data_IF_663011794000
#
_entry.id   IF_663011794000
#
_cell.length_a   1.000
_cell.length_b   1.000
_cell.length_c   1.000
_cell.angle_alpha   90.00
_cell.angle_beta   90.00
_cell.angle_gamma   90.00
#
_symmetry.space_group_name_H-M   'P 1'
#
loop_
_entity.id
_entity.type
_entity.pdbx_description
1 polymer ?
#
# COMPACT_ATOMS: atom_id res chain seq x y z
N UNK A 1 -57.48 32.70 -57.50
CA UNK A 1 -57.23 31.93 -58.02
C UNK A 1 -56.57 31.80 -59.08
N UNK A 2 -55.73 31.74 -59.24
CA UNK A 2 -54.78 30.95 -60.45
C UNK A 2 -53.57 31.03 -60.74
N UNK A 3 -52.54 29.96 -61.15
CA UNK A 3 -51.12 30.04 -60.42
C UNK A 3 -50.25 30.47 -61.69
N UNK A 4 -49.52 31.60 -61.34
CA UNK A 4 -47.96 31.34 -62.42
C UNK A 4 -47.20 30.76 -62.10
N UNK A 5 -47.17 29.27 -62.76
CA UNK A 5 -45.77 28.48 -62.76
C UNK A 5 -44.55 29.39 -63.20
N UNK A 6 -43.51 29.68 -62.26
CA UNK A 6 -42.30 30.43 -62.87
C UNK A 6 -41.43 29.04 -62.37
N UNK A 7 -40.54 28.93 -63.73
CA UNK A 7 -39.72 28.08 -64.12
C UNK A 7 -38.77 27.21 -62.42
N UNK A 8 -38.41 26.94 -62.08
CA UNK A 8 -37.11 26.37 -61.56
C UNK A 8 -36.29 25.38 -62.06
N UNK A 9 -35.25 25.71 -62.76
CA UNK A 9 -34.22 25.54 -62.72
C UNK A 9 -33.38 24.57 -61.60
N UNK A 10 -33.38 23.45 -61.48
CA UNK A 10 -33.19 22.78 -61.05
C UNK A 10 -31.38 23.11 -60.74
N UNK A 11 -30.79 23.70 -60.03
CA UNK A 11 -29.04 24.00 -59.70
C UNK A 11 -28.53 23.18 -58.77
N UNK A 12 -28.09 22.05 -59.56
CA UNK A 12 -27.26 20.46 -59.20
C UNK A 12 -26.33 21.02 -58.74
N UNK A 13 -25.94 20.39 -57.40
CA UNK A 13 -24.76 21.14 -56.42
C UNK A 13 -23.27 20.44 -57.58
N UNK A 14 -22.10 20.76 -57.50
CA UNK A 14 -20.92 20.31 -58.28
C UNK A 14 -20.29 18.89 -57.64
N UNK A 15 -20.93 18.51 -56.46
CA UNK A 15 -20.40 17.42 -55.86
C UNK A 15 -20.43 15.79 -55.90
N UNK A 16 -21.50 16.18 -56.98
CA UNK A 16 -21.70 14.65 -56.86
C UNK A 16 -21.23 14.05 -58.21
N UNK A 17 -20.16 14.58 -58.44
CA UNK A 17 -19.34 13.88 -59.77
C UNK A 17 -18.26 13.07 -59.51
N UNK A 18 -17.99 12.00 -58.32
CA UNK A 18 -17.74 10.98 -58.38
C UNK A 18 -17.47 9.98 -59.63
N UNK A 19 -16.33 10.39 -60.47
CA UNK A 19 -15.95 9.79 -61.50
C UNK A 19 -16.40 8.36 -61.57
N UNK A 20 -17.67 7.63 -62.35
CA UNK A 20 -17.99 6.46 -62.73
C UNK A 20 -16.63 5.71 -63.26
N UNK A 21 -15.38 5.54 -61.97
CA UNK A 21 -13.97 4.79 -63.20
C UNK A 21 -14.44 3.54 -64.18
N UNK A 22 -15.62 2.80 -64.02
CA UNK A 22 -16.36 1.74 -64.44
C UNK A 22 -17.48 1.94 -65.19
N UNK A 23 -17.52 1.16 -66.09
CA UNK A 23 -18.91 1.45 -66.91
C UNK A 23 -19.90 0.23 -65.92
N UNK A 24 -21.00 0.51 -65.82
CA UNK A 24 -22.07 -0.53 -64.93
C UNK A 24 -22.44 -1.94 -65.60
N UNK A 25 -21.78 -1.78 -66.51
CA UNK A 25 -21.64 -3.23 -67.61
C UNK A 25 -20.47 -3.72 -66.78
N UNK A 26 -19.53 -3.16 -66.93
CA UNK A 26 -18.38 -3.66 -66.62
C UNK A 26 -18.29 -3.95 -65.17
N UNK A 27 -18.96 -3.22 -63.95
CA UNK A 27 -18.99 -3.94 -62.70
C UNK A 27 -19.85 -5.17 -62.72
N UNK A 28 -21.17 -4.85 -63.49
CA UNK A 28 -21.87 -6.42 -63.34
C UNK A 28 -20.86 -8.13 -64.37
N UNK A 29 -20.12 -7.87 -65.68
CA UNK A 29 -19.59 -8.94 -65.84
C UNK A 29 -18.20 -9.34 -64.73
N UNK A 30 -18.26 -8.25 -63.98
CA UNK A 30 -17.06 -8.51 -62.77
C UNK A 30 -17.84 -9.00 -61.65
N UNK A 31 -19.24 -8.53 -61.47
CA UNK A 31 -20.00 -9.59 -59.95
C UNK A 31 -19.99 -10.61 -60.95
N UNK A 32 -20.63 -11.41 -61.88
CA UNK A 32 -20.74 -12.73 -62.52
C UNK A 32 -19.81 -13.28 -62.59
N UNK A 33 -18.32 -13.32 -63.08
CA UNK A 33 -16.99 -13.37 -63.21
C UNK A 33 -17.22 -14.00 -61.52
N UNK A 34 -16.77 -13.28 -60.76
CA UNK A 34 -16.53 -13.73 -58.87
C UNK A 34 -17.75 -14.69 -58.40
N UNK A 35 -19.00 -14.59 -58.96
CA UNK A 35 -19.93 -15.36 -58.77
C UNK A 35 -20.26 -16.86 -59.33
N UNK A 36 -19.67 -16.94 -60.88
CA UNK A 36 -19.95 -18.07 -61.56
C UNK A 36 -18.48 -18.36 -62.19
N UNK A 37 -17.18 -17.93 -61.46
CA UNK A 37 -16.16 -18.44 -62.02
C UNK A 37 -15.53 -18.44 -63.69
N UNK A 38 -16.53 -17.49 -63.95
CA UNK A 38 -16.20 -16.89 -65.17
C UNK A 38 -14.44 -15.88 -65.44
N UNK A 39 -13.80 -16.54 -66.52
CA UNK A 39 -12.76 -15.33 -66.73
C UNK A 39 -12.48 -13.77 -66.44
N UNK A 40 -11.96 -13.38 -65.41
CA UNK A 40 -12.35 -11.69 -65.47
C UNK A 40 -11.89 -10.92 -66.47
N UNK A 41 -12.70 -10.07 -67.02
CA UNK A 41 -11.98 -9.42 -68.00
C UNK A 41 -11.19 -8.16 -67.56
N UNK A 42 -9.60 -8.28 -68.20
CA UNK A 42 -8.23 -7.78 -67.95
C UNK A 42 -8.71 -6.08 -67.54
N UNK A 43 -8.63 -5.49 -66.85
CA UNK A 43 -8.81 -4.28 -65.96
C UNK A 43 -8.08 -3.12 -67.70
N UNK A 44 -8.70 -2.00 -67.60
CA UNK A 44 -7.67 -1.32 -68.89
C UNK A 44 -6.55 -0.78 -68.51
N UNK A 45 -5.64 -0.43 -69.51
CA UNK A 45 -4.22 0.13 -68.78
C UNK A 45 -3.97 1.08 -68.66
N UNK A 46 -5.28 2.37 -68.70
CA UNK A 46 -5.27 3.52 -67.84
C UNK A 46 -5.35 3.24 -66.02
N UNK A 47 -5.75 2.51 -66.06
CA UNK A 47 -5.93 2.13 -64.07
C UNK A 47 -5.30 1.34 -63.93
N UNK A 48 -4.01 0.95 -64.50
CA UNK A 48 -3.19 0.16 -63.66
C UNK A 48 -1.92 1.30 -62.89
N UNK A 49 -1.37 0.97 -62.29
CA UNK A 49 0.24 1.88 -61.97
C UNK A 49 1.24 1.72 -63.03
N UNK A 50 1.81 2.97 -63.34
CA UNK A 50 2.81 2.85 -64.15
C UNK A 50 3.95 2.63 -63.45
N UNK A 51 4.47 1.87 -64.44
CA UNK A 51 5.96 1.36 -63.82
C UNK A 51 6.70 2.10 -63.11
N UNK A 52 7.42 2.60 -62.13
CA UNK A 52 8.23 3.76 -61.60
C UNK A 52 7.46 4.85 -61.12
N UNK A 53 6.08 4.46 -60.36
CA UNK A 53 5.47 5.77 -60.26
C UNK A 53 4.52 4.91 -58.90
N UNK A 54 4.77 5.54 -57.79
CA UNK A 54 3.95 4.81 -56.66
C UNK A 54 2.21 5.48 -56.40
N UNK A 55 1.34 4.48 -56.69
CA UNK A 55 -0.03 5.38 -56.23
C UNK A 55 -0.34 6.66 -55.27
N UNK A 56 0.71 6.46 -53.98
CA UNK A 56 0.72 7.97 -53.47
C UNK A 56 2.08 8.63 -53.79
N UNK A 57 2.36 9.86 -54.80
CA UNK A 57 3.34 10.38 -54.94
C UNK A 57 4.02 11.44 -53.73
N UNK A 58 2.85 11.66 -52.86
CA UNK A 58 3.51 12.62 -51.85
C UNK A 58 3.80 11.58 -50.61
N UNK A 59 3.93 10.28 -50.26
CA UNK A 59 4.30 9.81 -49.51
C UNK A 59 3.49 9.59 -48.48
N UNK A 60 3.36 8.83 -47.42
CA UNK A 60 2.63 8.63 -46.25
C UNK A 60 3.21 10.31 -45.30
N UNK A 61 2.01 10.64 -45.13
CA UNK A 61 2.62 12.15 -44.29
C UNK A 61 3.39 11.60 -43.25
N UNK A 62 4.55 12.25 -42.81
CA UNK A 62 5.37 12.64 -41.66
C UNK A 62 4.47 12.40 -40.42
N UNK A 63 4.30 11.32 -39.70
CA UNK A 63 4.06 11.36 -38.19
C UNK A 63 4.27 12.42 -37.17
N UNK A 64 3.11 13.67 -36.90
CA UNK A 64 3.80 14.87 -35.99
C UNK A 64 4.44 14.04 -34.77
N UNK A 65 5.14 14.36 -34.65
CA UNK A 65 6.01 14.41 -33.19
C UNK A 65 5.10 14.88 -32.16
N UNK A 66 5.83 14.54 -30.92
CA UNK A 66 5.16 14.65 -29.71
C UNK A 66 3.85 15.66 -29.34
N UNK A 67 2.79 15.78 -29.22
CA UNK A 67 1.69 15.61 -28.03
C UNK A 67 2.79 15.31 -26.57
N UNK A 68 2.69 16.91 -26.16
CA UNK A 68 3.25 16.44 -24.78
C UNK A 68 2.77 15.14 -24.04
N UNK A 69 3.02 14.39 -23.22
CA UNK A 69 1.98 13.44 -22.15
C UNK A 69 1.97 14.29 -20.91
N UNK A 70 0.52 14.46 -20.89
CA UNK A 70 -0.11 15.55 -19.86
C UNK A 70 -0.12 13.98 -18.86
N UNK A 71 0.00 14.51 -17.39
CA UNK A 71 0.26 13.41 -16.01
C UNK A 71 -1.35 13.23 -15.67
N UNK A 72 -2.23 13.63 -16.28
CA UNK A 72 -3.77 13.72 -15.79
C UNK A 72 -4.55 12.48 -16.82
N UNK A 73 -4.28 11.20 -15.93
CA UNK A 73 -5.26 10.62 -17.02
C UNK A 73 -6.81 10.48 -16.69
N UNK A 74 -7.51 11.42 -16.96
CA UNK A 74 -9.01 11.85 -16.48
C UNK A 74 -9.53 10.18 -17.39
N UNK A 75 -10.04 9.35 -16.56
CA UNK A 75 -11.00 8.67 -17.23
C UNK A 75 -11.75 8.41 -18.40
N UNK A 76 -11.24 8.23 -20.35
CA UNK A 76 -11.77 8.42 -20.83
C UNK A 76 -13.54 7.69 -20.91
N UNK A 77 -14.15 8.72 -21.55
CA UNK A 77 -15.54 8.75 -21.14
C UNK A 77 -15.71 6.50 -21.19
N UNK A 78 -15.37 6.04 -22.08
CA UNK A 78 -15.51 4.39 -22.19
C UNK A 78 -15.29 3.64 -21.05
N UNK A 79 -14.34 4.18 -20.09
CA UNK A 79 -13.56 4.07 -19.20
C UNK A 79 -14.26 3.88 -17.85
N UNK A 80 -14.98 5.05 -17.78
CA UNK A 80 -15.78 5.33 -16.90
C UNK A 80 -17.50 4.22 -16.59
N UNK A 81 -17.45 4.37 -17.80
CA UNK A 81 -18.71 2.90 -18.04
C UNK A 81 -18.43 1.99 -18.01
N UNK A 82 -17.21 1.70 -18.04
CA UNK A 82 -16.39 0.21 -18.41
C UNK A 82 -15.91 -0.49 -16.71
N UNK A 83 -15.97 0.75 -16.16
CA UNK A 83 -15.83 0.82 -14.40
C UNK A 83 -17.11 1.04 -14.01
N UNK A 84 -18.43 1.33 -14.26
CA UNK A 84 -19.25 1.71 -13.82
C UNK A 84 -20.47 0.03 -13.89
N UNK A 85 -20.09 -0.37 -14.94
CA UNK A 85 -20.74 -1.51 -15.60
C UNK A 85 -19.46 -2.89 -14.33
N UNK A 86 -18.28 -2.60 -14.31
CA UNK A 86 -17.56 -3.78 -13.50
C UNK A 86 -18.43 -3.36 -12.09
N UNK A 87 -18.58 -2.40 -11.46
CA UNK A 87 -18.90 -2.53 -10.00
C UNK A 87 -20.59 -3.01 -10.03
N UNK A 88 -21.38 -3.30 -10.75
CA UNK A 88 -22.36 -3.39 -11.11
C UNK A 88 -22.77 -4.94 -10.54
N UNK A 89 -23.61 -4.77 -9.28
CA UNK A 89 -23.58 -6.30 -9.02
C UNK A 89 -24.43 -7.63 -9.88
N UNK A 90 -23.59 -8.68 -10.23
CA UNK A 90 -24.50 -9.70 -10.88
C UNK A 90 -24.45 -11.01 -9.67
N UNK A 91 -25.91 -11.72 -9.79
CA UNK A 91 -26.51 -13.16 -9.34
C UNK A 91 -25.25 -13.90 -10.01
N UNK A 92 -24.45 -15.21 -8.82
CA UNK A 92 -24.12 -15.81 -9.09
C UNK A 92 -24.26 -17.09 -8.71
N UNK A 93 -24.99 -18.36 -9.11
CA UNK A 93 -24.99 -19.75 -8.15
C UNK A 93 -23.61 -20.25 -8.08
N UNK A 94 -22.67 -20.72 -6.82
CA UNK A 94 -22.14 -21.69 -6.70
C UNK A 94 -22.79 -22.71 -5.77
N UNK A 95 -22.89 -23.95 -6.68
CA UNK A 95 -23.94 -24.47 -5.95
C UNK A 95 -25.41 -24.98 -5.41
N UNK A 96 -25.48 -24.46 -3.63
CA UNK A 96 -26.51 -24.24 -3.47
C UNK A 96 -26.65 -23.12 -3.06
N UNK A 97 -25.59 -22.03 -3.02
CA UNK A 97 -25.28 -20.62 -2.56
C UNK A 97 -25.32 -19.81 -3.76
N UNK A 98 -26.79 -18.47 -3.88
CA UNK A 98 -26.71 -17.43 -4.52
C UNK A 98 -26.39 -16.09 -4.17
N UNK A 99 -25.04 -15.88 -4.29
CA UNK A 99 -24.31 -14.28 -4.24
C UNK A 99 -24.43 -13.33 -5.36
N UNK A 100 -24.52 -12.02 -4.82
CA UNK A 100 -23.98 -10.85 -5.69
C UNK A 100 -22.76 -10.11 -5.20
N UNK A 101 -21.97 -10.74 -6.68
CA UNK A 101 -20.92 -10.03 -6.90
C UNK A 101 -20.51 -9.09 -7.50
N UNK A 102 -20.12 -8.25 -7.68
CA UNK A 102 -19.25 -7.30 -8.84
C UNK A 102 -19.11 -7.78 -10.11
N UNK A 103 -19.56 -7.48 -11.02
CA UNK A 103 -19.17 -8.13 -12.66
C UNK A 103 -18.02 -8.22 -12.74
N UNK A 104 -17.15 -7.00 -12.33
CA UNK A 104 -15.84 -7.46 -12.35
C UNK A 104 -15.43 -8.84 -11.51
N UNK A 105 -15.43 -9.03 -10.69
CA UNK A 105 -15.29 -10.32 -9.91
C UNK A 105 -15.75 -11.44 -10.81
N UNK A 106 -17.26 -11.36 -11.00
CA UNK A 106 -17.60 -12.20 -11.84
C UNK A 106 -17.24 -12.86 -12.65
N UNK A 107 -16.40 -11.81 -14.12
CA UNK A 107 -15.60 -12.39 -15.07
C UNK A 107 -14.28 -13.04 -14.67
N UNK A 108 -13.58 -12.52 -13.90
CA UNK A 108 -12.46 -13.24 -13.51
C UNK A 108 -12.69 -14.44 -12.84
N UNK A 109 -13.85 -14.78 -11.98
CA UNK A 109 -14.31 -16.23 -11.73
C UNK A 109 -14.46 -17.01 -12.64
N UNK A 110 -15.47 -16.75 -13.80
CA UNK A 110 -15.68 -17.68 -15.01
C UNK A 110 -14.05 -17.52 -15.57
N UNK A 111 -13.47 -16.94 -15.89
CA UNK A 111 -12.03 -16.81 -16.45
C UNK A 111 -11.53 -18.11 -15.93
N UNK A 112 -10.93 -17.75 -14.72
CA UNK A 112 -10.63 -18.74 -13.81
C UNK A 112 -11.11 -20.65 -13.65
N UNK A 113 -12.35 -20.18 -13.60
CA UNK A 113 -13.05 -21.63 -13.84
C UNK A 113 -12.70 -22.54 -15.39
N UNK A 114 -13.05 -21.13 -16.51
CA UNK A 114 -12.48 -21.61 -17.88
C UNK A 114 -11.51 -22.08 -18.43
N UNK A 115 -10.16 -21.73 -17.55
CA UNK A 115 -9.00 -21.89 -17.48
C UNK A 115 -8.94 -23.45 -16.30
N UNK A 116 -9.14 -23.47 -15.46
CA UNK A 116 -9.19 -24.96 -14.45
C UNK A 116 -9.90 -26.29 -15.21
N UNK A 117 -11.02 -26.11 -15.79
CA UNK A 117 -11.68 -26.76 -17.29
C UNK A 117 -10.79 -26.95 -18.60
N UNK A 118 -9.41 -26.20 -18.53
CA UNK A 118 -8.51 -26.81 -19.61
C UNK A 118 -8.45 -26.32 -20.35
N UNK A 119 -9.24 -24.81 -20.98
CA UNK A 119 -9.09 -23.52 -22.04
C UNK A 119 -8.03 -23.32 -22.36
N UNK A 120 -6.71 -23.69 -22.63
CA UNK A 120 -5.39 -23.18 -23.02
C UNK A 120 -5.41 -21.24 -23.13
N UNK A 121 -6.77 -20.63 -24.03
CA UNK A 121 -6.72 -19.21 -24.15
C UNK A 121 -7.22 -18.74 -22.67
N UNK A 122 -8.06 -19.21 -21.99
CA UNK A 122 -8.41 -18.37 -20.84
C UNK A 122 -7.07 -18.83 -19.70
N UNK A 123 -6.58 -19.94 -19.74
CA UNK A 123 -5.33 -19.96 -18.73
C UNK A 123 -4.48 -19.04 -19.08
N UNK A 124 -3.96 -18.75 -20.64
CA UNK A 124 -3.03 -17.73 -21.06
C UNK A 124 -2.99 -16.44 -20.52
N UNK A 125 -4.53 -16.31 -20.69
CA UNK A 125 -5.29 -14.94 -20.32
C UNK A 125 -5.08 -14.53 -18.66
N UNK A 126 -5.44 -15.41 -18.16
CA UNK A 126 -5.36 -15.51 -16.79
C UNK A 126 -3.81 -15.15 -16.36
N UNK A 127 -2.98 -16.06 -16.85
CA UNK A 127 -1.52 -16.12 -16.17
C UNK A 127 -0.68 -14.85 -16.56
N UNK A 128 -1.30 -14.20 -17.34
CA UNK A 128 -0.56 -13.10 -18.15
C UNK A 128 -1.17 -11.69 -17.24
N UNK A 129 -2.19 -11.85 -17.07
CA UNK A 129 -3.25 -10.93 -16.50
C UNK A 129 -2.01 -11.31 -14.69
N UNK A 130 -2.23 -11.99 -14.15
CA UNK A 130 -1.21 -12.65 -12.58
C UNK A 130 0.54 -11.93 -12.62
N UNK A 131 0.84 -11.96 -13.90
CA UNK A 131 2.66 -11.60 -14.29
C UNK A 131 2.02 -10.06 -14.05
N UNK A 132 1.23 -9.54 -14.90
CA UNK A 132 1.57 -7.57 -14.98
C UNK A 132 0.90 -7.39 -13.91
N UNK A 133 -0.02 -8.24 -13.18
CA UNK A 133 -0.14 -7.22 -11.43
C UNK A 133 0.93 -7.86 -10.75
N UNK A 134 1.65 -8.56 -10.88
CA UNK A 134 3.47 -8.65 -10.11
C UNK A 134 4.08 -8.25 -10.84
N UNK A 135 4.25 -7.69 -11.38
CA UNK A 135 5.41 -7.24 -12.78
C UNK A 135 4.51 -5.43 -11.82
N UNK A 136 3.80 -5.38 -12.21
CA UNK A 136 3.16 -3.45 -11.45
C UNK A 136 3.31 -3.23 -10.18
N UNK A 137 3.06 -3.96 -9.29
CA UNK A 137 3.77 -4.21 -7.97
C UNK A 137 4.87 -4.49 -7.56
N UNK A 138 5.57 -5.21 -8.17
CA UNK A 138 7.30 -4.99 -8.19
C UNK A 138 7.95 -3.94 -8.91
N UNK A 139 7.02 -3.31 -9.43
CA UNK A 139 7.51 -1.54 -9.97
C UNK A 139 7.74 -0.49 -8.80
N UNK A 140 6.24 -0.92 -8.47
CA UNK A 140 5.50 0.07 -7.01
C UNK A 140 6.58 -0.16 -6.03
N UNK A 141 6.67 -1.33 -5.65
CA UNK A 141 7.77 -1.69 -4.47
C UNK A 141 9.35 -1.49 -4.64
N UNK A 142 9.84 -1.37 -5.84
CA UNK A 142 10.40 -0.88 -5.95
C UNK A 142 11.19 0.71 -6.06
N UNK A 143 10.42 1.53 -6.37
CA UNK A 143 9.99 2.93 -6.44
C UNK A 143 9.83 3.46 -5.16
N UNK A 144 9.13 3.03 -3.92
CA UNK A 144 9.15 2.89 -2.71
C UNK A 144 10.37 2.94 -2.18
N UNK A 145 10.54 1.67 -1.81
CA UNK A 145 12.15 1.31 -1.78
C UNK A 145 13.64 1.88 -1.89
N UNK A 146 13.53 2.32 -3.10
CA UNK A 146 14.34 3.82 -3.60
C UNK A 146 13.92 4.95 -3.11
N UNK A 147 12.99 5.34 -3.15
CA UNK A 147 12.78 6.65 -2.19
C UNK A 147 12.88 6.52 -0.90
N UNK A 148 12.47 5.97 -0.09
CA UNK A 148 13.08 5.06 1.42
C UNK A 148 14.52 5.42 1.49
N UNK A 149 15.14 4.32 0.25
CA UNK A 149 16.35 4.82 0.11
C UNK A 149 17.36 5.91 0.76
N UNK A 150 16.87 6.78 -0.45
CA UNK A 150 17.14 8.23 -0.81
C UNK A 150 17.21 9.08 0.42
N UNK A 151 16.19 8.32 1.35
CA UNK A 151 15.72 9.34 2.75
C UNK A 151 16.74 8.61 3.63
N UNK A 152 16.87 7.68 3.89
CA UNK A 152 17.52 6.93 4.68
C UNK A 152 19.24 7.81 4.77
N UNK A 153 19.52 7.74 3.39
CA UNK A 153 21.04 8.25 2.79
C UNK A 153 20.84 9.89 3.44
N UNK A 154 19.90 10.62 2.81
CA UNK A 154 19.91 12.17 3.16
C UNK A 154 20.01 12.48 5.15
N UNK A 155 18.52 11.65 5.80
CA UNK A 155 18.91 11.88 6.93
C UNK A 155 20.26 11.40 8.05
N UNK A 156 21.02 10.35 7.60
CA UNK A 156 22.37 10.24 8.29
C UNK A 156 23.44 11.24 7.49
N UNK A 157 23.35 11.53 6.34
CA UNK A 157 24.03 12.96 6.10
C UNK A 157 23.90 14.06 6.80
N UNK A 158 22.80 14.37 7.00
CA UNK A 158 22.37 15.35 7.86
C UNK A 158 22.84 15.22 9.63
N UNK A 159 22.50 13.77 9.79
CA UNK A 159 22.87 13.58 11.39
C UNK A 159 24.57 13.75 11.78
N UNK A 160 25.57 13.23 10.59
CA UNK A 160 27.01 13.53 10.26
C UNK A 160 27.21 14.77 10.83
N UNK A 161 26.44 15.75 9.50
CA UNK A 161 26.79 17.00 9.62
C UNK A 161 26.78 17.95 10.63
N UNK A 162 25.28 17.82 11.12
CA UNK A 162 25.37 17.98 12.74
C UNK A 162 26.16 17.44 13.88
N UNK A 163 26.52 16.62 14.25
CA UNK A 163 27.83 15.94 14.74
C UNK A 163 28.90 16.38 14.82
N UNK A 164 29.18 16.60 13.18
CA UNK A 164 30.35 17.18 12.90
C UNK A 164 30.66 18.68 13.21
N UNK A 165 29.43 19.61 13.36
CA UNK A 165 29.28 21.19 14.03
C UNK A 165 29.15 21.40 15.43
N UNK A 166 29.05 19.81 16.30
CA UNK A 166 28.88 19.84 17.47
C UNK A 166 27.24 20.25 18.08
N UNK A 167 26.16 20.36 16.99
CA UNK A 167 24.75 20.74 17.40
C UNK A 167 23.93 19.45 17.88
N UNK A 168 23.47 19.95 18.28
CA UNK A 168 21.90 18.84 18.36
C UNK A 168 21.49 17.84 17.37
N UNK A 169 21.35 16.87 17.09
CA UNK A 169 21.36 16.11 15.63
C UNK A 169 20.03 16.13 15.04
N UNK A 170 19.07 16.09 14.02
CA UNK A 170 17.88 16.72 13.43
C UNK A 170 16.93 15.32 13.68
N UNK A 171 16.13 16.16 14.40
CA UNK A 171 15.05 15.39 14.93
C UNK A 171 14.04 14.61 13.99
N UNK A 172 14.48 13.81 12.84
CA UNK A 172 13.98 13.47 11.57
C UNK A 172 12.98 12.39 12.06
N UNK A 173 11.55 11.96 11.26
CA UNK A 173 10.06 11.71 11.52
C UNK A 173 10.11 10.95 10.04
N UNK A 174 10.07 9.70 9.80
CA UNK A 174 10.64 8.34 10.62
C UNK A 174 12.32 8.44 10.89
N UNK A 175 12.66 7.66 11.68
CA UNK A 175 13.93 8.10 11.69
C UNK A 175 14.70 6.68 10.89
N UNK A 176 16.05 7.31 9.93
CA UNK A 176 16.78 5.94 9.29
C UNK A 176 16.67 5.02 10.04
N UNK A 177 17.05 4.75 11.25
CA UNK A 177 17.22 3.66 11.49
C UNK A 177 16.04 2.44 11.93
N UNK A 178 14.60 3.12 11.59
CA UNK A 178 13.45 2.60 11.57
C UNK A 178 12.71 1.82 10.87
N UNK A 179 13.72 2.53 9.33
CA UNK A 179 12.82 1.75 8.25
C UNK A 179 13.51 0.74 8.14
N UNK A 180 13.26 -0.49 7.59
CA UNK A 180 13.80 -1.23 7.07
C UNK A 180 13.00 -1.82 6.03
N UNK A 181 14.37 -1.84 5.50
CA UNK A 181 14.07 -1.86 3.23
C UNK A 181 13.99 -3.83 3.37
N UNK A 182 13.32 -4.07 2.73
CA UNK A 182 13.25 -5.66 2.17
C UNK A 182 13.47 -5.65 0.79
N UNK A 183 13.62 -6.16 -0.06
CA UNK A 183 13.84 -5.90 -1.76
C UNK A 183 12.63 -7.25 -1.95
N UNK A 184 11.91 -6.81 -2.89
CA UNK A 184 10.52 -7.55 -2.90
C UNK A 184 9.54 -7.44 -2.14
N UNK A 185 9.55 -6.43 -1.15
CA UNK A 185 8.71 -6.55 0.03
C UNK A 185 8.72 -4.55 0.48
N UNK A 186 7.75 -4.20 0.63
CA UNK A 186 7.25 -2.85 1.08
C UNK A 186 8.11 -2.70 2.32
N UNK A 187 8.78 -1.24 2.50
CA UNK A 187 9.35 -1.24 3.80
C UNK A 187 8.32 -1.14 4.82
N UNK A 188 9.19 -1.70 6.23
CA UNK A 188 8.78 -2.13 6.97
C UNK A 188 8.63 -0.89 8.24
N UNK A 189 8.25 0.26 8.66
CA UNK A 189 8.27 0.88 10.05
C UNK A 189 8.27 0.11 11.39
N UNK A 190 9.42 0.39 12.08
CA UNK A 190 9.32 -0.46 13.27
C UNK A 190 9.26 1.00 14.20
N UNK A 191 9.74 2.37 14.43
CA UNK A 191 9.52 3.52 14.49
C UNK A 191 8.47 4.24 14.44
N UNK A 192 8.45 5.54 15.04
CA UNK A 192 6.90 6.54 15.03
C UNK A 192 6.99 7.11 13.59
N UNK A 193 6.17 6.78 13.13
CA UNK A 193 6.34 7.66 11.73
C UNK A 193 5.61 9.37 12.01
N UNK A 194 4.84 9.38 13.14
CA UNK A 194 4.14 10.87 12.98
C UNK A 194 4.89 11.12 14.77
N UNK A 195 4.52 12.82 15.00
CA UNK A 195 4.90 13.21 15.99
C UNK A 195 4.14 12.98 17.24
N UNK A 196 2.27 12.13 17.19
CA UNK A 196 1.40 11.75 18.07
C UNK A 196 2.19 10.07 18.58
N UNK A 197 2.56 9.52 17.83
CA UNK A 197 3.38 8.40 17.93
C UNK A 197 4.39 8.52 19.12
N UNK A 198 5.03 9.39 18.40
CA UNK A 198 6.57 9.92 19.34
C UNK A 198 6.00 10.39 20.62
N UNK A 199 4.91 10.84 20.73
CA UNK A 199 4.33 11.32 22.60
C UNK A 199 4.16 9.99 22.91
N UNK A 200 3.45 9.27 22.05
CA UNK A 200 3.08 7.92 23.10
C UNK A 200 3.99 7.22 23.54
N UNK A 201 5.57 7.37 22.72
CA UNK A 201 6.42 6.38 22.81
C UNK A 201 7.45 7.15 23.89
N UNK A 202 7.46 8.56 24.13
CA UNK A 202 7.81 9.11 25.13
C UNK A 202 7.09 9.20 26.31
N UNK A 203 5.88 9.12 26.40
CA UNK A 203 5.16 8.53 27.37
C UNK A 203 5.44 6.98 28.05
N UNK A 204 5.35 5.80 26.94
CA UNK A 204 6.07 4.64 27.04
C UNK A 204 7.66 4.72 28.37
N UNK A 205 7.91 5.43 27.75
CA UNK A 205 9.74 5.91 28.26
C UNK A 205 9.94 5.84 29.85
N UNK A 206 8.88 7.35 30.08
CA UNK A 206 8.44 7.88 31.04
C UNK A 206 7.47 6.59 31.96
N UNK A 207 6.99 6.13 31.60
CA UNK A 207 6.18 4.73 32.26
C UNK A 207 7.57 3.67 32.53
N UNK A 208 8.40 3.48 31.72
CA UNK A 208 9.43 2.57 32.08
C UNK A 208 10.09 3.14 33.10
N UNK A 209 10.66 4.29 32.86
CA UNK A 209 11.46 4.98 34.61
C UNK A 209 10.86 4.94 35.44
N UNK A 210 9.33 5.05 35.38
CA UNK A 210 8.39 4.77 36.51
C UNK A 210 8.78 3.30 37.15
N UNK A 211 8.75 2.38 36.44
CA UNK A 211 8.61 0.82 36.66
C UNK A 211 10.36 0.69 37.40
N UNK A 212 11.15 1.44 37.05
CA UNK A 212 13.03 1.00 37.40
C UNK A 212 12.31 1.90 38.64
N UNK A 213 12.41 2.78 38.71
CA UNK A 213 11.98 3.35 40.49
C UNK A 213 11.72 2.68 41.39
N UNK A 214 10.76 1.85 40.62
CA UNK A 214 9.38 1.13 41.66
C UNK A 214 10.08 -0.51 42.36
N UNK A 215 11.03 -0.88 40.97
CA UNK A 215 11.87 -1.54 41.36
C UNK A 215 12.64 -1.10 42.63
N UNK A 216 13.20 0.01 42.45
CA UNK A 216 14.23 0.42 43.54
C UNK A 216 13.90 0.95 44.93
N UNK A 217 12.62 0.94 44.58
CA UNK A 217 11.69 1.16 46.09
C UNK A 217 11.03 0.09 46.81
N UNK A 218 11.09 -1.27 46.13
CA UNK A 218 10.70 -2.45 46.60
C UNK A 218 11.38 -3.30 47.35
N UNK A 219 12.91 -3.06 46.81
CA UNK A 219 14.48 -3.81 47.03
C UNK A 219 14.48 -2.93 48.55
N UNK A 220 14.18 -1.29 48.56
CA UNK A 220 14.99 -0.71 50.07
C UNK A 220 13.64 -0.75 50.92
N UNK A 221 12.03 -0.96 50.23
CA UNK A 221 10.99 -1.28 51.76
C UNK A 221 10.64 -2.46 51.93
N UNK A 222 11.22 -3.80 51.36
CA UNK A 222 11.54 -4.76 51.95
C UNK A 222 11.83 -5.35 53.10
N UNK A 223 10.82 -6.10 53.71
CA UNK A 223 11.54 -6.35 55.40
C UNK A 223 12.18 -7.50 55.49
N UNK A 224 13.39 -7.66 56.32
CA UNK A 224 14.11 -8.45 56.50
C UNK A 224 13.76 -9.91 56.43
N UNK A 225 12.34 -10.19 56.92
CA UNK A 225 12.23 -11.83 56.48
C UNK A 225 12.12 -12.18 55.32
N UNK A 226 12.60 -11.17 53.78
CA UNK A 226 12.63 -11.39 53.13
C UNK A 226 13.54 -11.69 52.07
N UNK A 227 14.51 -11.53 52.82
CA UNK A 227 16.08 -11.67 52.27
C UNK A 227 16.50 -13.08 51.79
N UNK A 228 15.79 -14.03 52.87
CA UNK A 228 16.50 -15.57 52.66
C UNK A 228 16.77 -15.87 51.23
N UNK A 229 16.30 -15.56 49.63
CA UNK A 229 16.77 -16.08 48.78
C UNK A 229 17.46 -15.07 48.38
N UNK A 230 18.86 -15.40 48.35
CA UNK A 230 19.86 -14.74 47.96
C UNK A 230 19.64 -14.12 45.81
N UNK A 231 18.70 -14.64 45.43
CA UNK A 231 17.64 -14.10 43.90
C UNK A 231 17.34 -13.43 44.35
N UNK A 232 17.44 -12.08 43.76
CA UNK A 232 16.62 -10.71 43.32
C UNK A 232 15.10 -11.32 42.50
N UNK A 233 13.98 -11.18 43.34
CA UNK A 233 13.21 -11.95 43.37
C UNK A 233 12.69 -10.93 41.45
N UNK A 234 12.30 -12.13 40.89
CA UNK A 234 11.70 -11.09 39.66
C UNK A 234 10.25 -10.36 39.84
N UNK A 235 10.44 -9.21 40.10
CA UNK A 235 9.24 -8.54 40.56
C UNK A 235 8.54 -8.20 39.59
N UNK A 236 7.20 -7.94 39.53
CA UNK A 236 5.89 -8.22 38.63
C UNK A 236 6.91 -6.61 37.94
N UNK A 237 7.11 -5.43 38.84
CA UNK A 237 7.27 -4.25 38.00
C UNK A 237 8.49 -4.21 37.34
N UNK A 238 9.81 -5.41 37.16
CA UNK A 238 10.92 -6.20 36.08
C UNK A 238 10.47 -6.49 35.32
N UNK A 239 8.88 -7.31 35.25
CA UNK A 239 8.61 -8.08 34.18
C UNK A 239 7.70 -7.03 33.11
N UNK A 240 7.06 -5.89 33.82
CA UNK A 240 6.31 -5.04 33.21
C UNK A 240 7.41 -3.85 32.52
N UNK A 241 9.06 -3.62 32.98
CA UNK A 241 9.34 -2.93 32.46
C UNK A 241 10.61 -3.74 30.91
N UNK A 242 10.83 -5.22 31.33
CA UNK A 242 10.89 -5.77 29.83
C UNK A 242 9.77 -5.92 28.84
N UNK A 243 8.65 -6.22 29.22
CA UNK A 243 7.56 -5.92 28.25
C UNK A 243 7.28 -4.85 27.77
N UNK A 244 7.66 -3.21 28.53
CA UNK A 244 6.96 -1.84 27.54
C UNK A 244 8.67 -2.21 26.65
N UNK A 245 9.70 -2.26 27.31
CA UNK A 245 10.89 -1.98 26.55
C UNK A 245 10.86 -3.03 25.05
N UNK A 246 10.49 -4.19 25.16
CA UNK A 246 10.14 -5.11 24.21
C UNK A 246 9.27 -4.47 23.13
N UNK A 247 8.16 -3.32 23.47
CA UNK A 247 7.32 -2.84 22.68
C UNK A 247 7.44 -1.52 21.64
N UNK A 248 8.96 -1.07 22.26
CA UNK A 248 10.08 -0.25 21.83
C UNK A 248 10.52 -0.14 20.49
N UNK A 249 10.93 0.83 19.68
CA UNK A 249 12.07 1.00 18.61
C UNK A 249 12.89 0.47 19.11
N UNK A 250 14.40 -0.19 18.65
CA UNK A 250 16.03 -0.99 18.85
C UNK A 250 16.44 0.37 19.58
N UNK A 251 16.33 1.47 18.85
CA UNK A 251 16.74 2.60 19.05
C UNK A 251 16.63 3.28 20.74
N UNK A 252 15.05 2.95 21.21
CA UNK A 252 14.65 3.48 22.42
C UNK A 252 14.42 2.54 23.35
N UNK A 253 14.80 1.25 22.65
CA UNK A 253 15.37 0.16 24.03
C UNK A 253 16.33 -0.29 24.83
N UNK A 254 15.94 -0.05 26.11
CA UNK A 254 17.22 0.26 27.16
C UNK A 254 17.72 -0.90 26.81
N UNK A 255 19.33 -1.09 26.53
CA UNK A 255 20.22 -2.10 27.23
C UNK A 255 20.47 -2.43 28.41
N UNK A 256 20.46 -3.62 28.74
CA UNK A 256 21.24 -4.06 30.31
C UNK A 256 21.99 -3.43 30.71
N UNK A 257 23.12 -2.65 30.31
CA UNK A 257 23.69 -1.73 30.39
C UNK A 257 22.93 -0.69 31.13
N UNK A 258 22.32 -0.18 30.02
CA UNK A 258 21.53 1.04 30.65
C UNK A 258 20.36 1.02 31.92
N UNK A 259 19.82 -0.07 31.78
CA UNK A 259 18.72 -0.74 32.81
C UNK A 259 19.46 -0.47 33.98
N UNK A 260 20.91 -1.32 33.86
CA UNK A 260 21.46 -1.29 35.21
C UNK A 260 22.29 -0.01 36.00
N UNK A 261 22.52 0.95 34.79
CA UNK A 261 23.13 2.15 35.13
C UNK A 261 21.83 3.03 36.00
N UNK A 262 20.75 3.26 35.46
CA UNK A 262 19.52 3.72 36.01
C UNK A 262 19.33 3.02 37.40
N UNK A 263 18.90 1.93 37.42
CA UNK A 263 18.92 1.47 38.68
C UNK A 263 19.85 1.79 39.91
N UNK A 264 20.74 1.72 39.38
CA UNK A 264 22.32 1.78 40.52
C UNK A 264 21.95 3.65 40.73
N UNK A 265 21.67 3.97 39.76
CA UNK A 265 20.93 5.47 40.22
C UNK A 265 20.03 5.93 41.14
N UNK A 266 18.48 4.95 40.58
CA UNK A 266 17.58 5.40 41.51
C UNK A 266 18.40 4.67 42.88
N UNK A 267 18.99 3.58 43.28
CA UNK A 267 19.44 2.72 44.21
C UNK A 267 19.88 3.74 45.31
N UNK A 268 20.82 5.03 44.63
CA UNK A 268 21.87 5.85 45.34
C UNK A 268 20.95 7.15 45.40
N UNK A 269 19.87 7.55 45.21
CA UNK A 269 19.28 8.56 45.45
C UNK A 269 18.99 8.07 47.36
N UNK A 270 18.19 9.09 48.24
CA UNK A 270 18.29 8.68 49.24
C UNK A 270 16.40 8.48 49.40
N UNK A 271 16.12 7.50 50.65
CA UNK A 271 14.83 6.96 50.42
C UNK A 271 13.30 8.07 50.17
N UNK A 272 13.89 9.16 51.39
CA UNK A 272 12.73 10.21 51.36
C UNK A 272 12.48 11.00 49.87
N UNK A 273 13.75 11.16 48.96
CA UNK A 273 13.75 11.53 47.81
C UNK A 273 12.96 10.45 46.83
N UNK A 274 13.39 9.43 46.55
CA UNK A 274 12.52 8.59 45.81
C UNK A 274 11.39 8.03 46.08
N UNK A 275 10.93 7.99 46.85
CA UNK A 275 9.53 7.58 47.48
C UNK A 275 8.91 9.04 46.90
N UNK A 276 9.36 10.28 46.73
CA UNK A 276 8.63 11.53 46.92
C UNK A 276 8.60 11.12 44.62
N UNK A 277 9.97 11.00 43.85
CA UNK A 277 9.91 10.88 42.74
C UNK A 277 9.12 10.16 41.78
N UNK A 278 9.36 8.65 42.93
CA UNK A 278 8.10 7.67 42.43
C UNK A 278 6.70 7.91 42.49
N UNK A 279 6.31 8.40 43.08
CA UNK A 279 5.03 8.92 43.29
C UNK A 279 4.74 9.95 41.89
N UNK A 280 5.48 11.01 42.28
CA UNK A 280 5.48 12.02 40.86
C UNK A 280 5.18 11.04 39.41
N UNK A 281 6.21 10.14 39.18
CA UNK A 281 5.78 9.37 38.09
C UNK A 281 4.99 9.07 37.61
N UNK A 282 4.81 8.22 38.67
CA UNK A 282 3.16 7.54 39.01
C UNK A 282 2.02 8.15 38.31
N UNK A 283 2.13 10.09 39.23
CA UNK A 283 1.09 10.92 39.29
C UNK A 283 0.66 11.01 37.47
N UNK A 284 2.27 11.40 37.23
CA UNK A 284 2.44 12.03 35.70
C UNK A 284 1.75 10.99 34.94
N UNK A 285 1.87 9.94 34.63
CA UNK A 285 1.06 8.64 34.18
C UNK A 285 0.01 8.59 34.29
N UNK A 286 -0.33 9.41 35.39
CA UNK A 286 -2.02 9.24 35.60
C UNK A 286 -2.58 8.01 36.37
N UNK A 287 -1.84 7.53 37.17
CA UNK A 287 -1.60 6.26 38.31
C UNK A 287 -1.71 7.17 39.61
N UNK A 288 -2.73 6.87 40.30
CA UNK A 288 -2.53 7.10 41.90
C UNK A 288 -1.66 5.85 42.81
N UNK A 289 -0.67 5.76 42.63
CA UNK A 289 0.43 4.85 43.61
C UNK A 289 0.55 5.49 45.02
N UNK A 290 -0.49 5.05 46.13
CA UNK A 290 0.37 5.91 47.36
C UNK A 290 2.25 5.48 47.54
N UNK A 291 2.70 6.45 48.78
CA UNK A 291 3.70 5.98 48.30
C UNK A 291 4.60 4.97 49.35
N UNK A 292 5.71 4.09 48.87
CA UNK A 292 5.93 3.04 49.68
C UNK A 292 5.11 1.75 49.05
N UNK A 293 4.45 1.75 48.41
CA UNK A 293 3.61 0.84 47.90
C UNK A 293 4.61 0.01 47.15
N UNK A 294 4.83 -1.63 47.79
CA UNK A 294 5.25 -2.55 47.42
C UNK A 294 4.52 -3.45 46.20
N UNK A 295 5.09 -3.72 45.31
CA UNK A 295 4.54 -4.17 44.19
C UNK A 295 4.60 -5.54 44.34
N UNK A 296 3.55 -6.61 44.07
CA UNK A 296 3.58 -8.31 44.07
C UNK A 296 4.64 -8.82 43.73
N UNK A 297 5.09 -10.02 43.93
CA UNK A 297 5.79 -11.10 43.76
C UNK A 297 5.44 -11.70 42.53
N UNK A 298 6.20 -12.57 41.57
CA UNK A 298 5.83 -12.39 40.11
C UNK A 298 4.82 -13.64 40.23
N UNK A 299 4.61 -14.33 41.24
CA UNK A 299 3.87 -15.70 41.60
C UNK A 299 2.59 -15.15 41.60
N UNK A 300 2.25 -14.11 42.58
CA UNK A 300 1.27 -13.71 42.96
C UNK A 300 0.64 -12.73 41.90
N UNK A 301 1.43 -11.95 41.06
CA UNK A 301 0.76 -11.31 39.97
C UNK A 301 0.41 -12.16 38.56
N UNK A 302 1.10 -13.36 38.49
CA UNK A 302 0.80 -14.78 37.98
C UNK A 302 -0.93 -15.06 38.14
N UNK A 303 -0.80 -15.64 39.17
CA UNK A 303 -1.85 -16.26 40.36
C UNK A 303 -3.18 -14.78 39.37
N UNK A 304 -3.18 -13.47 39.58
CA UNK A 304 -4.05 -12.73 39.35
C UNK A 304 -4.37 -12.83 37.69
N UNK A 305 -3.23 -12.90 36.84
CA UNK A 305 -3.46 -12.81 35.81
C UNK A 305 -4.14 -13.84 34.84
N UNK A 306 -3.87 -14.96 35.32
CA UNK A 306 -4.50 -16.15 35.28
C UNK A 306 -5.73 -16.37 35.61
N UNK A 307 -5.90 -15.92 37.04
CA UNK A 307 -7.69 -15.27 37.36
C UNK A 307 -8.48 -14.73 36.69
N UNK A 308 -7.57 -13.43 36.04
CA UNK A 308 -8.23 -13.01 34.80
C UNK A 308 -9.10 -13.61 33.43
N UNK A 309 -8.31 -14.18 33.30
CA UNK A 309 -8.23 -14.99 32.24
C UNK A 309 -9.45 -15.97 32.18
N UNK A 310 -9.35 -16.49 33.09
CA UNK A 310 -10.47 -18.18 34.02
C UNK A 310 -11.97 -17.26 33.90
N UNK A 311 -12.03 -15.70 34.29
CA UNK A 311 -12.95 -14.42 34.43
C UNK A 311 -13.69 -14.73 33.36
N UNK A 312 -12.48 -13.85 31.95
CA UNK A 312 -13.24 -13.61 31.16
C UNK A 312 -13.70 -14.35 30.21
N UNK A 313 -13.11 -16.16 29.99
CA UNK A 313 -13.39 -17.23 28.95
C UNK A 313 -14.62 -17.71 30.01
N UNK A 314 -14.95 -17.50 31.22
CA UNK A 314 -16.44 -17.84 31.58
C UNK A 314 -17.34 -16.80 31.21
N UNK A 315 -17.05 -15.80 30.77
CA UNK A 315 -18.54 -14.99 30.45
C UNK A 315 -18.47 -14.83 29.17
N UNK A 316 -17.68 -15.01 28.57
CA UNK A 316 -17.90 -15.86 27.13
C UNK A 316 -18.38 -16.65 26.36
N UNK A 317 -18.56 -18.20 27.65
CA UNK A 317 -19.85 -19.06 27.14
C UNK A 317 -20.70 -18.86 28.69
#
# INVERSE_FOLDING_TARGET
MTKRRADKSSTEDPSERSEHLFSDEMVDRLKSALVFGEPIPTLPKSTRFQKGQSGNPKGRPKKTSSIPFHPRIEPLPIQELILKEGERGVTIREGDSVSVIPAKQALIRALQNAGLKGNPHALRTSTLLHERIEREKAIEIKAENEFWEAYQQQCRDEIKEAESKGEAPARHLPHPDDIIIRYGKPPLFTGPTNEAELKDMEERIKLTDAFIMQIAVNERCALPENIEAGLRCADAATIFVALLNGTLPKRLQLSDTDFTIRLMYFQNIPKRALLKSTRAAWSAAGLHVPRGKIFPRLEIARAVVEGFKGANEAEEN
#
